data_IF_473848845125
#
_entry.id   IF_473848845125
#
_cell.length_a   1.000
_cell.length_b   1.000
_cell.length_c   1.000
_cell.angle_alpha   90.00
_cell.angle_beta   90.00
_cell.angle_gamma   90.00
#
_symmetry.space_group_name_H-M   'P 1'
#
loop_
_entity.id
_entity.type
_entity.pdbx_description
1 polymer ?
#
# COMPACT_ATOMS: atom_id res chain seq x y z
N UNK A 1 -17.85 -50.36 -5.84
CA UNK A 1 -18.03 -48.99 -5.40
C UNK A 1 -17.64 -48.99 -3.98
N UNK A 2 -16.66 -48.85 -3.02
CA UNK A 2 -16.28 -49.48 -2.14
C UNK A 2 -16.21 -48.05 -0.88
N UNK A 3 -18.06 -47.75 -0.62
CA UNK A 3 -18.37 -46.91 -0.12
C UNK A 3 -17.66 -46.37 1.45
N UNK A 4 -17.12 -47.50 2.20
CA UNK A 4 -16.90 -47.71 3.47
C UNK A 4 -15.16 -47.18 3.57
N UNK A 5 -14.39 -48.05 2.33
CA UNK A 5 -13.04 -47.46 2.42
C UNK A 5 -12.88 -45.89 1.42
N UNK A 6 -14.03 -45.47 1.00
CA UNK A 6 -13.80 -44.13 0.28
C UNK A 6 -14.37 -42.99 1.60
N UNK A 7 -15.07 -43.44 2.27
CA UNK A 7 -15.20 -43.35 3.43
C UNK A 7 -14.42 -42.63 4.44
N UNK A 8 -13.73 -44.04 4.79
CA UNK A 8 -12.73 -44.00 5.26
C UNK A 8 -11.27 -42.94 5.21
N UNK A 9 -11.14 -42.83 4.04
CA UNK A 9 -10.28 -41.96 3.24
C UNK A 9 -10.85 -40.02 3.58
N UNK A 10 -12.30 -39.88 3.09
CA UNK A 10 -12.40 -38.59 3.96
C UNK A 10 -12.12 -38.32 5.33
N UNK A 11 -12.07 -39.61 6.17
CA UNK A 11 -12.39 -39.42 7.19
C UNK A 11 -10.80 -38.86 7.96
N UNK A 12 -9.80 -39.74 7.28
CA UNK A 12 -8.19 -39.63 7.31
C UNK A 12 -7.85 -38.01 6.94
N UNK A 13 -8.46 -37.37 5.83
CA UNK A 13 -8.12 -36.33 5.37
C UNK A 13 -8.37 -35.65 5.90
N UNK A 14 -10.01 -35.24 6.64
CA UNK A 14 -10.18 -34.57 7.75
C UNK A 14 -9.95 -34.51 8.74
N UNK A 15 -9.29 -35.41 9.79
CA UNK A 15 -8.17 -36.06 10.58
C UNK A 15 -6.82 -35.62 10.61
N UNK A 16 -5.97 -34.83 9.32
CA UNK A 16 -4.78 -34.54 8.68
C UNK A 16 -3.96 -35.87 8.98
N UNK A 17 -4.74 -37.08 9.24
CA UNK A 17 -3.93 -38.05 9.54
C UNK A 17 -2.77 -38.27 7.92
N UNK A 18 -1.58 -38.08 7.80
CA UNK A 18 -1.01 -38.70 6.04
C UNK A 18 -0.83 -40.32 6.25
N UNK A 19 -0.18 -40.95 7.42
CA UNK A 19 -0.57 -42.45 7.65
C UNK A 19 -1.27 -43.00 7.02
N UNK A 20 -2.36 -42.75 7.85
CA UNK A 20 -3.98 -43.25 7.42
C UNK A 20 -4.39 -43.25 6.20
N UNK A 21 -4.26 -41.81 5.69
CA UNK A 21 -4.12 -41.44 4.05
C UNK A 21 -3.50 -41.92 3.16
N UNK A 22 -2.24 -43.08 3.28
CA UNK A 22 -0.76 -43.70 2.79
C UNK A 22 -1.91 -44.97 2.45
N UNK A 23 -2.28 -45.33 3.89
CA UNK A 23 -2.82 -46.67 4.02
C UNK A 23 -3.89 -47.15 3.69
N UNK A 24 -5.18 -46.15 3.53
CA UNK A 24 -6.33 -46.21 2.84
C UNK A 24 -6.07 -45.90 1.11
N UNK A 25 -5.28 -45.28 0.96
CA UNK A 25 -5.22 -45.26 -1.28
C UNK A 25 -4.63 -46.59 -1.32
N UNK A 26 -3.53 -47.06 -0.25
CA UNK A 26 -3.32 -48.78 -1.06
C UNK A 26 -4.39 -49.24 -0.38
N UNK A 27 -5.32 -48.80 0.26
CA UNK A 27 -6.22 -50.84 0.36
C UNK A 27 -7.40 -49.82 -1.31
N UNK A 28 -6.70 -49.13 -1.96
CA UNK A 28 -7.99 -49.41 -3.01
C UNK A 28 -9.18 -48.10 -3.05
N UNK A 29 -9.01 -46.99 -1.91
CA UNK A 29 -10.18 -45.78 -2.29
C UNK A 29 -9.56 -45.32 -3.44
N UNK A 30 -10.77 -44.60 -4.00
CA UNK A 30 -10.73 -43.68 -5.17
C UNK A 30 -10.16 -42.09 -4.33
N UNK A 31 -9.04 -41.78 -4.54
CA UNK A 31 -8.30 -40.49 -4.29
C UNK A 31 -9.58 -39.60 -5.27
N UNK A 32 -10.36 -39.09 -6.09
CA UNK A 32 -11.25 -38.36 -6.61
C UNK A 32 -12.61 -38.27 -6.12
N UNK A 33 -12.92 -39.23 -4.30
CA UNK A 33 -13.77 -39.11 -3.87
C UNK A 33 -14.31 -37.68 -3.58
N UNK A 34 -16.03 -37.39 -3.84
CA UNK A 34 -16.49 -36.28 -3.85
C UNK A 34 -16.60 -36.03 -1.91
N UNK A 35 -16.41 -34.37 -1.80
CA UNK A 35 -16.24 -34.15 0.25
C UNK A 35 -17.82 -33.10 -0.17
N UNK A 36 -18.62 -33.58 0.56
CA UNK A 36 -19.27 -32.55 1.55
C UNK A 36 -20.40 -32.21 0.52
N UNK A 37 -21.45 -31.35 0.89
CA UNK A 37 -22.55 -30.53 -0.14
C UNK A 37 -22.42 -29.98 -1.40
N UNK A 38 -20.94 -29.51 -1.74
CA UNK A 38 -20.42 -28.61 -2.62
C UNK A 38 -20.03 -29.56 -3.51
N UNK A 39 -19.58 -31.08 -3.33
CA UNK A 39 -18.99 -32.18 -4.54
C UNK A 39 -17.54 -31.71 -4.43
N UNK A 40 -16.92 -31.16 -3.48
CA UNK A 40 -15.26 -30.70 -3.62
C UNK A 40 -14.71 -31.68 -3.69
N UNK A 41 -13.23 -32.09 -4.60
CA UNK A 41 -12.53 -33.35 -4.10
C UNK A 41 -11.85 -33.17 -2.67
N UNK A 42 -11.73 -33.99 -2.79
CA UNK A 42 -11.17 -34.68 -0.99
C UNK A 42 -9.39 -34.08 -1.26
N UNK A 43 -8.80 -34.04 -2.47
CA UNK A 43 -7.98 -32.98 -2.70
C UNK A 43 -8.00 -31.64 -2.55
N UNK A 44 -8.93 -31.43 -2.90
CA UNK A 44 -9.38 -30.04 -2.53
C UNK A 44 -8.89 -29.80 -1.27
N UNK A 45 -9.94 -30.59 -0.37
CA UNK A 45 -10.13 -30.32 0.48
C UNK A 45 -8.42 -30.39 1.76
N UNK A 46 -7.61 -31.16 1.53
CA UNK A 46 -6.32 -31.19 1.98
C UNK A 46 -5.77 -29.72 1.51
N UNK A 47 -6.12 -29.22 0.58
CA UNK A 47 -5.84 -27.87 -0.17
C UNK A 47 -6.23 -26.93 0.47
N UNK A 48 -7.04 -26.64 0.91
CA UNK A 48 -7.76 -25.81 2.43
C UNK A 48 -7.39 -25.95 3.21
N UNK A 49 -6.91 -27.19 3.69
CA UNK A 49 -6.17 -27.29 5.14
C UNK A 49 -4.94 -27.25 5.54
N UNK A 50 -3.95 -26.83 4.34
CA UNK A 50 -2.49 -26.54 4.08
C UNK A 50 -1.66 -27.88 4.55
N UNK A 51 -2.48 -29.04 4.04
CA UNK A 51 -1.68 -30.30 4.44
C UNK A 51 -0.69 -30.89 3.22
N UNK A 52 0.18 -30.01 3.29
CA UNK A 52 1.15 -30.67 2.07
C UNK A 52 1.38 -32.15 1.87
N UNK A 53 1.55 -32.83 2.60
CA UNK A 53 1.97 -33.97 2.77
C UNK A 53 0.91 -34.84 1.69
N UNK A 54 -0.28 -34.49 2.65
CA UNK A 54 -1.60 -35.44 2.66
C UNK A 54 -1.92 -35.03 0.80
N UNK A 55 -1.88 -33.84 0.29
CA UNK A 55 -2.30 -33.39 -0.82
C UNK A 55 -0.70 -34.47 -1.84
N UNK A 56 0.46 -34.39 -1.22
CA UNK A 56 1.82 -34.99 -2.19
C UNK A 56 0.87 -36.67 -2.33
N UNK A 57 0.46 -37.32 -1.21
CA UNK A 57 -0.09 -38.80 -1.27
C UNK A 57 -1.48 -38.81 -2.47
N UNK A 58 -2.02 -37.99 -2.27
CA UNK A 58 -3.28 -37.73 -3.07
C UNK A 58 -3.14 -37.91 -4.73
N UNK A 59 -1.60 -36.74 -4.75
CA UNK A 59 -1.47 -36.93 -6.06
C UNK A 59 -1.01 -38.16 -7.16
N UNK A 60 0.14 -38.95 -5.54
CA UNK A 60 1.02 -39.85 -5.98
C UNK A 60 0.10 -41.33 -6.23
N UNK A 61 -1.48 -40.98 -5.74
CA UNK A 61 -2.35 -42.02 -5.92
C UNK A 61 -2.95 -42.06 -7.14
N UNK A 62 -2.65 -40.50 -7.96
CA UNK A 62 -3.72 -40.34 -8.97
C UNK A 62 -4.60 -39.47 -9.01
N UNK A 63 -5.20 -38.56 -7.98
CA UNK A 63 -5.76 -37.88 -7.91
C UNK A 63 -5.82 -36.62 -9.08
N UNK A 64 -6.90 -35.87 -9.60
CA UNK A 64 -6.79 -35.47 -10.82
C UNK A 64 -6.78 -33.54 -9.85
N UNK A 65 -5.72 -33.36 -10.85
CA UNK A 65 -4.80 -31.80 -9.95
C UNK A 65 -5.97 -30.67 -10.28
N UNK A 66 -6.88 -30.87 -11.49
CA UNK A 66 -7.89 -29.51 -11.62
C UNK A 66 -8.67 -29.81 -10.80
N UNK A 67 -10.00 -28.75 -11.14
CA UNK A 67 -11.40 -29.11 -10.60
C UNK A 67 -12.06 -30.28 -10.78
N UNK A 68 -12.96 -31.00 -10.02
CA UNK A 68 -13.98 -31.83 -10.40
C UNK A 68 -15.02 -31.55 -11.53
N UNK A 69 -15.14 -30.67 -11.91
CA UNK A 69 -16.33 -29.74 -12.28
C UNK A 69 -15.68 -28.73 -12.78
N UNK A 70 -16.70 -27.44 -13.77
CA UNK A 70 -16.83 -26.36 -14.08
C UNK A 70 -16.99 -25.33 -13.22
N UNK A 71 -17.84 -26.13 -11.85
CA UNK A 71 -18.57 -24.86 -10.83
C UNK A 71 -17.33 -25.35 -10.08
N UNK A 72 -17.48 -26.48 -9.51
CA UNK A 72 -16.30 -26.35 -8.52
C UNK A 72 -15.04 -25.66 -8.20
N UNK A 73 -14.40 -25.31 -6.78
CA UNK A 73 -13.61 -24.54 -7.30
C UNK A 73 -12.22 -25.55 -6.80
N UNK A 74 -10.96 -25.57 -7.34
CA UNK A 74 -9.66 -26.37 -8.38
C UNK A 74 -8.98 -26.83 -6.55
N UNK A 75 -8.38 -27.86 -6.28
CA UNK A 75 -7.41 -28.03 -4.99
C UNK A 75 -6.40 -26.35 -5.44
N UNK A 76 -6.02 -25.56 -6.41
CA UNK A 76 -5.31 -25.04 -6.57
C UNK A 76 -5.93 -23.66 -6.02
N UNK A 77 -7.08 -22.86 -6.56
CA UNK A 77 -8.27 -21.87 -6.32
C UNK A 77 -8.05 -22.05 -4.78
N UNK A 78 -8.84 -22.91 -3.85
CA UNK A 78 -8.97 -23.15 -3.00
C UNK A 78 -7.53 -23.14 -1.95
N UNK A 79 -6.56 -23.56 -1.92
CA UNK A 79 -5.06 -23.36 -1.14
C UNK A 79 -4.74 -21.74 -1.26
N UNK A 80 -5.48 -20.89 -2.30
CA UNK A 80 -4.73 -19.97 -2.63
C UNK A 80 -5.82 -19.11 -1.88
N UNK A 81 -6.84 -18.88 -1.40
CA UNK A 81 -7.80 -18.31 -1.45
C UNK A 81 -7.54 -18.75 0.31
N UNK A 82 -7.00 -19.42 0.86
CA UNK A 82 -6.21 -19.88 2.40
C UNK A 82 -5.25 -19.63 2.26
N UNK A 83 -4.58 -18.84 1.63
CA UNK A 83 -3.03 -18.54 1.77
C UNK A 83 -2.01 -19.58 2.36
N UNK A 84 -1.92 -21.03 1.72
CA UNK A 84 -1.23 -21.72 2.07
C UNK A 84 -0.21 -21.83 0.40
N UNK A 85 0.80 -21.13 1.23
CA UNK A 85 2.04 -20.84 0.10
C UNK A 85 2.82 -22.33 -0.19
N UNK A 86 2.75 -22.87 0.43
CA UNK A 86 3.76 -24.61 0.40
C UNK A 86 2.95 -25.12 -0.23
N UNK A 87 1.52 -25.47 -0.23
CA UNK A 87 0.55 -26.24 -0.67
C UNK A 87 0.69 -25.63 -2.33
N UNK A 88 0.73 -24.19 -2.44
CA UNK A 88 0.70 -23.83 -3.73
C UNK A 88 1.68 -23.78 -4.62
N UNK A 89 2.81 -23.51 -3.96
CA UNK A 89 4.05 -23.87 -4.98
C UNK A 89 4.24 -25.53 -5.10
N UNK A 90 3.86 -26.53 -4.44
CA UNK A 90 3.52 -27.95 -4.76
C UNK A 90 2.35 -28.17 -6.08
N UNK A 91 1.61 -27.75 -5.64
CA UNK A 91 0.59 -27.82 -7.01
C UNK A 91 1.20 -27.31 -8.34
N UNK A 92 1.39 -26.39 -8.42
CA UNK A 92 2.01 -24.95 -9.26
C UNK A 92 2.91 -26.30 -10.06
N UNK A 93 3.89 -26.48 -8.92
CA UNK A 93 4.81 -27.48 -9.47
C UNK A 93 4.55 -28.83 -10.15
N UNK A 94 3.27 -29.38 -9.92
CA UNK A 94 2.73 -30.43 -10.26
C UNK A 94 2.03 -29.97 -11.61
N UNK A 95 1.85 -28.87 -12.02
CA UNK A 95 1.02 -28.30 -13.20
C UNK A 95 -0.32 -27.76 -13.39
N UNK A 96 -0.94 -27.78 -11.94
CA UNK A 96 -2.02 -27.34 -11.76
C UNK A 96 -2.13 -25.88 -12.21
N UNK A 97 -1.90 -25.04 -12.37
CA UNK A 97 -1.99 -23.94 -13.20
C UNK A 97 -2.44 -23.83 -14.61
N UNK A 98 -1.74 -25.09 -15.35
CA UNK A 98 -2.61 -25.23 -16.73
C UNK A 98 -3.87 -26.44 -16.95
N UNK A 99 -4.19 -26.88 -15.58
CA UNK A 99 -5.18 -27.41 -15.47
C UNK A 99 -6.57 -26.66 -15.07
N UNK A 100 -6.65 -25.44 -14.79
CA UNK A 100 -7.42 -24.43 -14.60
C UNK A 100 -8.35 -24.45 -15.58
N UNK A 101 -9.43 -24.03 -15.16
CA UNK A 101 -10.79 -24.13 -16.31
C UNK A 101 -10.84 -22.38 -16.59
N UNK A 102 -10.77 -22.58 -17.87
CA UNK A 102 -11.06 -21.22 -18.63
C UNK A 102 -12.23 -20.41 -18.06
N UNK A 103 -12.29 -19.56 -17.13
CA UNK A 103 -13.82 -19.27 -16.49
C UNK A 103 -13.04 -17.57 -16.34
N UNK A 104 -14.89 -16.98 -15.83
CA UNK A 104 -14.35 -15.69 -15.98
C UNK A 104 -13.26 -14.54 -15.08
N UNK A 105 -13.05 -15.42 -13.86
CA UNK A 105 -11.89 -14.80 -13.13
C UNK A 105 -10.43 -16.12 -13.26
N UNK A 106 -9.41 -15.39 -12.96
CA UNK A 106 -7.96 -15.97 -13.18
C UNK A 106 -7.85 -16.16 -11.39
N UNK A 107 -6.90 -17.11 -11.77
CA UNK A 107 -6.46 -18.01 -10.25
C UNK A 107 -5.80 -16.45 -9.32
N UNK A 108 -4.70 -16.02 -10.59
CA UNK A 108 -4.15 -14.68 -9.95
C UNK A 108 -5.65 -13.53 -9.84
N UNK A 109 -6.48 -13.01 -10.21
CA UNK A 109 -7.53 -12.43 -9.87
C UNK A 109 -8.12 -12.56 -8.37
N UNK A 110 -8.10 -13.93 -8.60
CA UNK A 110 -8.76 -14.02 -6.92
C UNK A 110 -7.43 -13.97 -6.09
N UNK A 111 -6.68 -14.31 -6.22
CA UNK A 111 -5.37 -14.01 -5.40
C UNK A 111 -5.35 -12.78 -4.74
N UNK A 112 -4.99 -11.70 -5.62
CA UNK A 112 -5.06 -10.59 -5.50
C UNK A 112 -6.41 -9.99 -4.42
N UNK A 113 -8.01 -10.44 -5.48
CA UNK A 113 -9.02 -10.27 -4.35
C UNK A 113 -8.87 -10.30 -2.48
N UNK A 114 -8.09 -11.37 -2.71
CA UNK A 114 -8.10 -11.87 -1.07
C UNK A 114 -7.58 -11.20 -0.56
N UNK A 115 -6.31 -10.77 -1.00
CA UNK A 115 -5.26 -9.87 -0.41
C UNK A 115 -5.80 -8.58 0.33
N UNK A 116 -6.44 -8.43 -0.67
CA UNK A 116 -6.75 -7.05 -0.48
C UNK A 116 -7.57 -5.94 0.68
N UNK A 117 -8.32 -7.36 1.40
CA UNK A 117 -8.27 -6.37 3.02
C UNK A 117 -7.90 -6.67 4.11
N UNK A 118 -6.82 -7.62 4.11
CA UNK A 118 -5.62 -7.48 4.57
C UNK A 118 -4.96 -8.59 4.75
N UNK A 119 -3.61 -8.17 3.59
CA UNK A 119 -2.17 -8.98 3.69
C UNK A 119 -1.87 -9.68 4.27
N UNK A 120 -1.61 -10.53 4.53
CA UNK A 120 -0.85 -11.58 5.75
C UNK A 120 0.61 -11.71 4.63
N UNK A 121 1.60 -12.03 5.25
CA UNK A 121 2.72 -12.40 4.84
C UNK A 121 3.10 -13.66 3.39
N UNK A 122 2.14 -14.72 4.36
CA UNK A 122 1.31 -15.59 3.64
C UNK A 122 0.30 -15.18 2.28
N UNK A 123 -0.31 -14.34 2.44
CA UNK A 123 -1.15 -14.11 0.97
C UNK A 123 0.05 -13.47 -0.04
N UNK A 124 0.99 -12.47 0.61
CA UNK A 124 1.87 -12.21 -0.49
C UNK A 124 2.83 -13.27 -0.97
N UNK A 125 3.19 -14.05 -0.37
CA UNK A 125 4.22 -14.90 -0.69
C UNK A 125 3.27 -15.55 -1.68
N UNK A 126 2.18 -16.02 -1.82
CA UNK A 126 1.12 -16.69 -2.55
C UNK A 126 1.05 -16.20 -3.90
N UNK A 127 0.73 -14.93 -3.85
CA UNK A 127 0.63 -13.85 -5.28
C UNK A 127 1.93 -13.99 -5.74
N UNK A 128 3.24 -14.17 -4.57
CA UNK A 128 4.41 -13.91 -5.48
C UNK A 128 5.01 -15.36 -6.50
N UNK A 129 4.75 -16.80 -5.66
CA UNK A 129 5.03 -17.86 -6.09
C UNK A 129 3.73 -17.89 -7.65
N UNK A 130 2.43 -17.76 -7.55
CA UNK A 130 1.97 -17.36 -8.68
C UNK A 130 2.51 -17.03 -9.84
N UNK A 131 3.02 -15.65 -9.90
CA UNK A 131 3.71 -14.40 -10.56
C UNK A 131 4.84 -14.69 -11.18
N UNK A 132 5.68 -15.93 -10.29
CA UNK A 132 7.02 -15.99 -10.64
C UNK A 132 6.45 -17.79 -11.44
N UNK A 133 5.98 -18.03 -11.01
CA UNK A 133 5.29 -19.64 -11.94
C UNK A 133 4.58 -19.00 -13.50
N UNK A 134 4.56 -17.53 -13.65
CA UNK A 134 4.09 -17.35 -14.94
C UNK A 134 2.45 -17.14 -14.79
N UNK A 135 1.79 -17.12 -14.16
CA UNK A 135 0.36 -16.60 -13.56
C UNK A 135 0.83 -14.81 -14.60
N UNK A 136 -0.23 -15.06 -15.54
CA UNK A 136 0.51 -13.12 -16.69
C UNK A 136 -0.93 -12.61 -15.75
N UNK A 137 -0.08 -11.34 -15.22
CA UNK A 137 -1.60 -10.10 -15.25
C UNK A 137 -1.48 -9.45 -16.53
N UNK A 138 -2.15 -10.85 -17.31
CA UNK A 138 -2.51 -10.23 -19.04
C UNK A 138 -3.90 -9.16 -18.95
N UNK A 139 -3.87 -8.52 -20.16
CA UNK A 139 -4.89 -7.84 -20.37
C UNK A 139 -6.30 -8.24 -20.56
N UNK A 140 -6.27 -9.85 -20.57
CA UNK A 140 -8.06 -10.49 -20.59
C UNK A 140 -8.74 -10.98 -19.28
N UNK A 141 -9.78 -9.91 -19.35
CA UNK A 141 -10.50 -9.29 -18.01
C UNK A 141 -10.13 -8.89 -17.03
N UNK A 142 -10.66 -8.21 -16.33
CA UNK A 142 -11.06 -7.69 -15.28
C UNK A 142 -9.14 -8.05 -14.22
N UNK A 143 -8.45 -6.94 -15.02
CA UNK A 143 -7.08 -7.27 -14.95
C UNK A 143 -6.38 -6.95 -13.66
N UNK A 144 -5.61 -7.66 -12.55
CA UNK A 144 -5.49 -8.04 -11.79
C UNK A 144 -4.95 -6.90 -10.97
N UNK A 145 -3.84 -5.80 -11.97
CA UNK A 145 -3.82 -4.75 -11.37
C UNK A 145 -4.91 -3.93 -10.93
N UNK A 146 -6.20 -3.78 -11.83
CA UNK A 146 -7.61 -2.97 -11.88
C UNK A 146 -8.13 -3.34 -10.70
N UNK A 147 -8.26 -4.75 -10.47
CA UNK A 147 -8.70 -5.47 -9.23
C UNK A 147 -8.05 -5.20 -7.95
N UNK A 148 -6.64 -4.57 -8.07
CA UNK A 148 -5.95 -4.40 -6.69
C UNK A 148 -6.38 -2.83 -6.61
N UNK A 149 -6.60 -2.14 -7.15
CA UNK A 149 -6.69 -0.49 -7.44
C UNK A 149 -8.19 -0.24 -6.91
N UNK A 150 -9.59 -1.52 -7.02
CA UNK A 150 -10.59 -1.33 -6.60
C UNK A 150 -10.88 -1.67 -5.15
N UNK A 151 -9.77 -2.17 -4.76
CA UNK A 151 -9.95 -2.30 -3.07
C UNK A 151 -9.36 -1.66 -2.43
N UNK A 152 -9.15 -1.44 -1.12
CA UNK A 152 -8.35 -0.77 0.05
C UNK A 152 -7.03 -1.56 -0.22
N UNK A 153 -6.44 -1.67 -0.85
CA UNK A 153 -5.30 -2.66 -1.24
C UNK A 153 -3.93 -1.95 -0.47
N UNK A 154 -2.92 -2.69 -0.07
CA UNK A 154 -1.63 -2.39 0.24
C UNK A 154 -0.73 -2.08 -0.83
N UNK A 155 -0.36 -0.82 -0.85
CA UNK A 155 0.83 -0.15 -1.78
C UNK A 155 1.48 -2.10 -2.57
N UNK A 156 2.04 -2.30 -1.92
CA UNK A 156 2.78 -4.18 -1.74
C UNK A 156 2.18 -4.73 -2.93
N UNK A 157 0.57 -4.77 -3.16
CA UNK A 157 0.53 -5.69 -3.87
C UNK A 157 0.36 -5.32 -4.73
N UNK A 158 -0.01 -4.17 -5.40
CA UNK A 158 0.47 -2.84 -6.76
C UNK A 158 1.81 -2.66 -7.25
N UNK A 159 2.92 -2.81 -6.54
CA UNK A 159 4.40 -2.63 -6.33
C UNK A 159 4.95 -4.39 -7.11
N UNK A 160 4.05 -5.25 -6.16
CA UNK A 160 4.38 -6.52 -6.80
C UNK A 160 3.74 -6.72 -8.30
N UNK A 161 2.43 -6.79 -8.22
CA UNK A 161 2.38 -6.95 -10.05
C UNK A 161 2.69 -6.09 -10.99
N UNK A 162 3.41 -4.60 -10.35
CA UNK A 162 3.90 -4.06 -11.56
C UNK A 162 5.22 -4.66 -11.89
N UNK A 163 6.09 -4.99 -10.92
CA UNK A 163 7.44 -5.56 -11.07
C UNK A 163 7.38 -6.96 -11.56
N UNK A 164 5.76 -7.54 -11.79
CA UNK A 164 6.34 -8.68 -12.72
C UNK A 164 5.22 -8.10 -14.15
N UNK A 165 5.13 -7.49 -14.55
CA UNK A 165 5.16 -6.10 -15.66
C UNK A 165 3.40 -6.70 -16.27
N UNK A 166 2.79 -6.29 -14.67
CA UNK A 166 1.72 -5.83 -15.09
C UNK A 166 1.33 -4.16 -15.69
N UNK A 167 0.61 -3.54 -16.62
CA UNK A 167 0.65 -2.49 -17.26
C UNK A 167 0.22 -1.39 -16.19
N UNK A 168 0.94 -0.37 -16.24
CA UNK A 168 0.42 0.72 -15.04
C UNK A 168 -1.20 1.28 -15.59
N UNK A 169 -0.87 1.10 -17.19
CA UNK A 169 -2.22 2.04 -18.22
C UNK A 169 -3.68 1.45 -17.74
N UNK A 170 -3.67 -0.36 -17.47
CA UNK A 170 -4.10 -1.11 -17.40
C UNK A 170 -5.95 -0.57 -17.06
N UNK A 171 -6.80 -0.64 -18.22
CA UNK A 171 -8.28 -0.40 -18.05
C UNK A 171 -9.22 -0.81 -17.27
N UNK A 172 -10.19 -0.91 -16.87
CA UNK A 172 -11.33 -1.11 -16.31
C UNK A 172 -12.36 -1.73 -17.92
N UNK A 173 -13.26 -2.60 -17.39
CA UNK A 173 -13.99 -3.11 -18.90
C UNK A 173 -14.65 -2.23 -19.11
N UNK A 174 -14.82 -1.25 -19.18
CA UNK A 174 -15.69 0.25 -18.75
C UNK A 174 -14.59 1.08 -19.43
N UNK A 175 -13.27 0.37 -20.13
CA UNK A 175 -12.50 1.53 -20.43
C UNK A 175 -11.70 2.69 -19.19
N UNK A 176 -12.49 2.21 -18.05
CA UNK A 176 -11.95 3.23 -16.90
C UNK A 176 -10.39 3.08 -16.57
N UNK A 177 -9.66 4.12 -16.58
CA UNK A 177 -8.21 3.75 -16.17
C UNK A 177 -7.30 3.27 -14.78
N UNK A 178 -6.86 2.55 -14.77
CA UNK A 178 -6.73 2.36 -13.47
C UNK A 178 -6.19 3.48 -12.40
N UNK A 179 -5.55 4.60 -12.82
CA UNK A 179 -5.28 5.71 -12.13
C UNK A 179 -6.67 6.30 -11.92
N UNK A 180 -7.24 6.28 -12.85
CA UNK A 180 -8.88 7.18 -12.41
C UNK A 180 -9.30 6.38 -11.61
N UNK A 181 -8.98 5.00 -11.57
CA UNK A 181 -10.27 4.70 -10.18
C UNK A 181 -9.11 4.73 -9.13
N UNK A 182 -8.16 4.96 -8.93
CA UNK A 182 -7.77 4.87 -7.79
C UNK A 182 -7.82 6.27 -7.20
N UNK A 183 -7.77 7.29 -8.22
CA UNK A 183 -8.35 8.59 -7.88
C UNK A 183 -10.14 8.60 -7.36
N UNK A 184 -10.59 8.12 -7.99
CA UNK A 184 -12.06 8.30 -7.41
C UNK A 184 -12.48 7.55 -5.95
N UNK A 185 -11.76 7.27 -5.73
CA UNK A 185 -11.61 5.98 -4.58
C UNK A 185 -10.60 6.89 -3.10
N UNK A 186 -9.95 7.67 -3.62
CA UNK A 186 -9.60 8.59 -2.85
C UNK A 186 -7.86 7.90 -2.16
N UNK A 187 -7.21 7.01 -3.31
CA UNK A 187 -6.23 6.00 -2.74
C UNK A 187 -4.89 6.68 -3.34
N UNK A 188 -4.42 7.63 -2.09
CA UNK A 188 -3.47 8.76 -2.36
C UNK A 188 -2.05 7.53 -2.77
N UNK A 189 -1.82 6.22 -1.99
CA UNK A 189 -1.08 5.49 -2.17
C UNK A 189 -0.93 4.73 -3.39
N UNK A 190 -2.46 4.31 -3.77
CA UNK A 190 -1.82 3.67 -5.11
C UNK A 190 -1.94 4.60 -6.57
N UNK A 191 -2.44 6.17 -6.43
CA UNK A 191 -1.70 6.74 -7.18
C UNK A 191 -0.32 7.27 -7.43
N UNK A 192 0.38 6.86 -6.34
CA UNK A 192 1.69 7.61 -6.34
C UNK A 192 2.41 5.66 -6.64
N UNK A 193 2.00 5.18 -6.40
CA UNK A 193 2.51 3.64 -6.90
C UNK A 193 2.28 3.29 -8.76
N UNK A 194 1.31 4.05 -9.29
CA UNK A 194 0.91 4.05 -10.55
C UNK A 194 1.65 5.09 -10.90
N UNK A 195 1.61 6.19 -10.66
CA UNK A 195 2.50 7.58 -11.07
C UNK A 195 4.16 7.13 -11.57
N UNK A 196 4.59 6.37 -10.27
CA UNK A 196 6.13 5.74 -10.41
C UNK A 196 6.50 4.69 -11.36
N UNK A 197 5.53 3.77 -11.55
CA UNK A 197 5.57 3.07 -12.23
C UNK A 197 5.22 3.75 -13.96
N UNK A 198 4.66 4.81 -14.23
CA UNK A 198 4.38 5.44 -15.80
C UNK A 198 3.62 5.90 -16.46
N UNK A 199 2.49 5.65 -15.03
CA UNK A 199 1.15 5.40 -15.43
C UNK A 199 0.42 6.62 -16.29
N UNK A 200 -0.48 6.97 -17.42
CA UNK A 200 -0.66 8.41 -18.05
C UNK A 200 -1.37 8.74 -16.79
N UNK A 201 -0.73 10.02 -16.58
CA UNK A 201 -1.33 10.99 -15.72
C UNK A 201 -2.86 11.92 -16.43
N UNK A 202 -2.68 11.55 -17.45
CA UNK A 202 -3.75 12.54 -18.07
C UNK A 202 -4.70 11.54 -18.80
N UNK A 203 -4.94 10.13 -18.58
CA UNK A 203 -5.71 8.84 -19.05
C UNK A 203 -7.33 9.35 -18.46
N UNK A 204 -7.64 9.19 -19.38
CA UNK A 204 -9.04 9.49 -19.78
C UNK A 204 -10.01 8.33 -19.79
N UNK A 205 -11.31 8.54 -18.94
CA UNK A 205 -12.42 7.29 -18.62
C UNK A 205 -13.40 7.59 -20.28
N UNK A 206 -14.05 7.00 -20.18
CA UNK A 206 -15.21 6.83 -21.29
C UNK A 206 -15.95 8.49 -21.26
N UNK A 207 -16.21 9.18 -19.84
CA UNK A 207 -16.69 10.73 -20.19
C UNK A 207 -15.65 11.93 -20.14
N UNK A 208 -14.52 11.01 -20.42
CA UNK A 208 -13.47 12.25 -21.11
C UNK A 208 -12.42 12.61 -20.01
N UNK A 209 -13.40 12.06 -18.54
CA UNK A 209 -12.90 12.64 -17.43
C UNK A 209 -11.18 12.02 -16.84
N UNK A 210 -10.54 12.94 -16.42
CA UNK A 210 -9.23 12.75 -15.47
C UNK A 210 -9.16 12.22 -14.45
N UNK A 211 -8.26 11.84 -13.76
CA UNK A 211 -8.12 11.37 -12.42
C UNK A 211 -7.55 12.76 -11.90
N UNK A 212 -7.76 14.12 -12.24
CA UNK A 212 -7.47 15.19 -11.61
C UNK A 212 -9.11 15.71 -11.35
N UNK A 213 -9.85 15.68 -12.25
CA UNK A 213 -11.29 15.57 -12.15
C UNK A 213 -12.10 15.13 -11.33
N UNK A 214 -11.94 14.29 -11.08
CA UNK A 214 -12.45 12.95 -10.36
C UNK A 214 -11.77 13.23 -8.62
N UNK A 215 -10.32 13.39 -8.49
CA UNK A 215 -10.07 13.55 -7.37
C UNK A 215 -10.26 15.45 -6.77
N UNK A 216 -10.77 16.07 -7.66
CA UNK A 216 -11.06 17.44 -7.19
C UNK A 216 -12.92 17.63 -6.84
N UNK A 217 -13.49 16.25 -7.89
CA UNK A 217 -15.12 16.19 -7.66
C UNK A 217 -15.22 15.77 -6.20
N UNK A 218 -14.32 14.65 -5.69
CA UNK A 218 -14.24 14.04 -4.10
C UNK A 218 -13.42 15.19 -2.75
N UNK A 219 -12.53 15.89 -3.35
CA UNK A 219 -12.01 16.96 -2.47
C UNK A 219 -10.89 16.33 -2.03
N UNK A 220 -10.30 15.22 -3.00
CA UNK A 220 -9.18 14.39 -2.29
C UNK A 220 -7.78 15.19 -2.29
N UNK A 221 -7.40 15.93 -1.18
CA UNK A 221 -6.13 16.50 -1.50
C UNK A 221 -4.79 16.20 -1.72
N UNK A 222 -4.76 15.12 -1.02
CA UNK A 222 -3.72 14.37 -1.38
C UNK A 222 -3.24 13.77 -3.17
N UNK A 223 -4.56 13.09 -3.22
CA UNK A 223 -4.68 12.68 -4.47
C UNK A 223 -4.36 13.93 -5.35
N UNK A 224 -4.88 14.67 -5.64
CA UNK A 224 -4.88 16.15 -6.27
C UNK A 224 -3.26 16.94 -6.06
N UNK A 225 -2.52 16.64 -4.97
CA UNK A 225 -1.16 16.97 -5.13
C UNK A 225 -0.57 16.12 -5.80
N UNK A 226 -0.68 14.86 -5.62
CA UNK A 226 0.16 13.91 -6.40
C UNK A 226 0.08 13.74 -8.21
N UNK A 227 -1.15 13.88 -8.28
CA UNK A 227 -1.54 14.32 -9.81
C UNK A 227 -0.75 15.76 -10.56
N UNK A 228 -0.82 16.56 -9.64
CA UNK A 228 -0.33 18.03 -10.30
C UNK A 228 1.03 17.55 -10.32
N UNK A 229 1.91 17.49 -9.23
CA UNK A 229 3.02 17.08 -9.15
C UNK A 229 3.81 15.86 -10.11
N UNK A 230 2.40 14.72 -10.80
CA UNK A 230 2.73 14.16 -12.30
C UNK A 230 2.82 15.04 -12.90
N UNK A 231 2.22 15.83 -13.11
CA UNK A 231 2.52 17.09 -14.26
C UNK A 231 0.94 16.88 -15.10
N UNK A 232 0.05 16.55 -14.24
CA UNK A 232 -1.18 16.26 -14.68
C UNK A 232 -1.53 17.72 -15.41
N UNK A 233 -2.67 17.79 -16.47
CA UNK A 233 -3.16 18.51 -17.14
C UNK A 233 -4.41 19.53 -16.12
N UNK A 234 -3.93 20.46 -15.93
CA UNK A 234 -5.09 21.33 -15.19
C UNK A 234 -6.33 22.10 -15.92
N UNK A 235 -6.05 21.91 -17.15
CA UNK A 235 -7.01 22.45 -18.46
C UNK A 235 -7.65 21.71 -19.00
N UNK A 236 -7.07 20.30 -19.17
CA UNK A 236 -8.10 19.12 -19.74
C UNK A 236 -9.80 19.25 -19.67
N UNK A 237 -10.36 18.79 -20.55
CA UNK A 237 -11.73 19.33 -20.79
C UNK A 237 -12.47 17.63 -21.08
N UNK A 238 -13.40 17.81 -20.47
CA UNK A 238 -14.12 16.11 -20.34
C UNK A 238 -14.89 16.48 -21.53
N UNK A 239 -15.78 15.45 -21.88
CA UNK A 239 -17.29 15.41 -22.64
C UNK A 239 -17.84 16.20 -22.64
N UNK A 240 -18.83 16.53 -21.42
CA UNK A 240 -19.47 17.68 -20.72
C UNK A 240 -19.17 19.11 -20.90
N UNK A 241 -17.62 19.19 -21.02
CA UNK A 241 -17.18 20.57 -21.12
C UNK A 241 -16.49 21.02 -19.68
N UNK A 242 -16.16 20.45 -18.98
CA UNK A 242 -16.15 20.24 -17.79
C UNK A 242 -14.77 20.44 -17.10
N UNK A 243 -13.98 21.27 -16.35
CA UNK A 243 -12.68 21.05 -16.05
C UNK A 243 -12.28 20.85 -14.61
N UNK A 244 -11.47 20.37 -14.22
CA UNK A 244 -10.55 20.41 -13.17
C UNK A 244 -11.28 21.72 -11.97
N UNK A 245 -10.98 22.73 -12.99
CA UNK A 245 -11.40 23.63 -12.00
C UNK A 245 -13.10 24.50 -12.25
N UNK A 246 -13.86 24.00 -13.18
CA UNK A 246 -15.05 24.35 -12.94
C UNK A 246 -15.97 23.41 -12.46
N UNK A 247 -15.57 21.83 -12.18
CA UNK A 247 -15.51 20.83 -10.55
C UNK A 247 -15.51 21.88 -9.18
N UNK A 248 -14.28 22.38 -8.98
CA UNK A 248 -14.18 22.96 -7.63
C UNK A 248 -14.64 24.22 -7.74
N UNK A 249 -15.42 25.00 -8.28
CA UNK A 249 -16.11 25.88 -8.71
C UNK A 249 -17.91 25.42 -8.08
N UNK A 250 -18.14 24.48 -8.98
CA UNK A 250 -19.81 23.86 -8.94
C UNK A 250 -19.94 23.35 -7.92
N UNK A 251 -18.42 23.03 -6.76
CA UNK A 251 -18.86 22.19 -5.67
C UNK A 251 -18.03 22.84 -4.51
N UNK A 252 -17.79 24.33 -4.83
CA UNK A 252 -17.48 25.45 -3.72
C UNK A 252 -16.05 25.20 -3.02
N UNK A 253 -14.92 24.33 -3.67
CA UNK A 253 -13.50 23.70 -2.76
C UNK A 253 -12.41 24.68 -3.71
N UNK A 254 -12.93 26.14 -2.37
CA UNK A 254 -12.01 26.58 -2.33
C UNK A 254 -10.31 26.46 -2.43
N UNK A 255 -9.92 25.16 -1.72
CA UNK A 255 -8.94 25.18 -1.47
C UNK A 255 -8.15 24.34 -2.85
N UNK A 256 -9.07 23.71 -3.45
CA UNK A 256 -9.17 23.57 -4.47
C UNK A 256 -8.69 24.36 -5.80
N UNK A 257 -9.54 25.13 -5.76
CA UNK A 257 -9.12 25.75 -6.50
C UNK A 257 -7.75 27.30 -6.46
N UNK A 258 -7.38 27.43 -5.50
CA UNK A 258 -5.69 27.63 -4.81
C UNK A 258 -5.06 26.91 -5.42
N UNK A 259 -5.16 25.32 -5.01
CA UNK A 259 -3.93 24.46 -5.58
C UNK A 259 -4.23 24.13 -7.07
N UNK A 260 -4.96 24.60 -7.52
CA UNK A 260 -5.07 24.66 -9.31
C UNK A 260 -4.66 26.20 -9.86
N UNK A 261 -4.32 27.13 -9.15
CA UNK A 261 -3.54 28.37 -9.77
C UNK A 261 -4.68 29.56 -10.05
N UNK A 262 -5.81 29.82 -9.49
CA UNK A 262 -6.94 30.64 -8.93
C UNK A 262 -6.42 31.34 -7.89
N UNK A 263 -6.43 32.62 -7.76
CA UNK A 263 -6.56 33.89 -6.62
C UNK A 263 -7.90 33.88 -6.34
N UNK A 264 -8.33 34.15 -5.40
CA UNK A 264 -8.91 34.55 -4.25
C UNK A 264 -8.42 33.87 -2.95
N UNK A 265 -8.08 34.90 -1.91
CA UNK A 265 -7.68 33.97 -0.78
C UNK A 265 -8.70 33.93 0.35
N UNK A 266 -8.37 32.50 0.69
CA UNK A 266 -9.39 31.90 2.68
C UNK A 266 -8.25 31.07 2.57
N UNK A 267 -7.22 31.51 2.73
CA UNK A 267 -6.02 30.74 3.72
C UNK A 267 -6.30 29.27 4.64
N UNK A 268 -6.95 28.65 4.81
CA UNK A 268 -7.42 28.07 5.67
C UNK A 268 -7.54 26.84 5.84
N UNK A 269 -6.94 25.30 5.89
CA UNK A 269 -6.82 24.21 6.01
C UNK A 269 -6.72 23.39 4.82
N UNK A 270 -4.95 23.39 4.61
CA UNK A 270 -4.34 22.27 4.07
C UNK A 270 -2.91 21.86 4.88
N UNK A 271 -3.54 21.57 6.28
CA UNK A 271 -2.14 20.39 6.89
C UNK A 271 -1.15 20.08 6.11
N UNK A 272 -0.21 20.77 6.03
CA UNK A 272 1.10 20.08 5.09
C UNK A 272 1.87 19.60 6.34
N UNK A 273 2.05 18.30 6.50
CA UNK A 273 2.77 17.87 7.99
C UNK A 273 4.21 17.77 7.17
N UNK A 274 4.94 18.76 6.20
CA UNK A 274 5.99 18.46 6.19
C UNK A 274 6.62 19.89 5.99
N UNK A 275 8.23 19.37 6.93
CA UNK A 275 8.92 21.10 6.61
C UNK A 275 9.22 21.08 5.80
N UNK A 276 10.20 22.54 5.45
CA UNK A 276 10.20 22.97 4.21
C UNK A 276 11.72 24.00 4.39
N UNK A 277 12.89 22.98 3.89
CA UNK A 277 13.91 23.97 4.44
C UNK A 277 14.58 24.50 3.18
N UNK A 278 15.00 25.93 2.88
CA UNK A 278 15.31 26.66 2.17
C UNK A 278 16.83 26.94 2.53
N UNK A 279 17.94 26.63 1.46
CA UNK A 279 19.29 27.58 2.03
C UNK A 279 19.54 28.98 1.60
N UNK A 280 19.91 29.73 2.25
CA UNK A 280 19.72 30.98 2.06
C UNK A 280 21.25 31.15 2.46
N UNK A 281 21.85 32.38 1.58
CA UNK A 281 23.10 32.96 1.61
C UNK A 281 23.72 33.32 2.97
N UNK A 282 22.87 33.62 4.09
CA UNK A 282 23.08 33.70 5.28
C UNK A 282 22.88 32.93 6.00
N UNK A 283 21.92 31.79 5.89
CA UNK A 283 21.07 30.80 6.71
C UNK A 283 20.53 29.71 5.71
N UNK A 284 19.36 29.24 7.30
CA UNK A 284 18.75 28.51 6.38
C UNK A 284 16.86 28.77 6.84
N UNK A 285 16.35 28.82 5.81
CA UNK A 285 14.70 29.12 6.10
C UNK A 285 14.03 27.73 6.49
N UNK A 286 13.00 27.46 7.55
CA UNK A 286 12.83 26.34 8.02
C UNK A 286 11.20 27.36 7.87
N UNK A 287 10.38 26.63 7.02
CA UNK A 287 9.00 27.14 6.99
C UNK A 287 8.14 24.92 7.17
N UNK A 288 6.98 25.28 7.60
CA UNK A 288 6.32 23.90 8.39
C UNK A 288 4.77 24.49 8.80
N UNK A 289 3.88 23.90 9.02
CA UNK A 289 2.70 24.08 10.10
C UNK A 289 3.56 24.37 11.20
N UNK A 290 2.70 25.26 12.22
CA UNK A 290 2.97 25.93 13.68
C UNK A 290 2.77 24.28 14.32
N UNK A 291 2.11 23.52 13.97
CA UNK A 291 1.84 22.28 14.89
C UNK A 291 3.95 21.80 14.70
N UNK A 292 3.83 21.61 14.12
CA UNK A 292 5.10 21.03 13.64
C UNK A 292 5.97 21.34 13.63
N UNK A 293 6.36 22.53 14.00
CA UNK A 293 7.25 23.60 14.29
C UNK A 293 7.54 23.75 15.98
N UNK A 294 6.17 23.49 16.51
CA UNK A 294 6.07 23.82 17.77
C UNK A 294 6.90 22.04 18.65
N UNK A 295 6.77 20.96 17.62
CA UNK A 295 6.96 19.32 17.90
C UNK A 295 8.51 19.15 17.49
N UNK A 296 8.89 20.29 17.05
CA UNK A 296 10.30 20.37 16.73
C UNK A 296 10.93 21.11 18.04
N UNK A 297 10.36 22.46 18.60
CA UNK A 297 10.79 22.70 19.78
C UNK A 297 10.14 21.70 21.23
N UNK A 298 9.56 20.99 21.45
CA UNK A 298 8.97 20.48 22.19
C UNK A 298 10.09 19.07 22.28
N UNK A 299 10.80 18.77 21.25
CA UNK A 299 11.70 17.79 21.17
C UNK A 299 13.04 18.23 21.63
N UNK A 300 13.29 19.25 21.00
CA UNK A 300 14.34 20.23 22.11
C UNK A 300 14.55 19.83 23.33
N UNK A 301 13.65 20.60 23.50
CA UNK A 301 13.13 20.69 25.36
C UNK A 301 13.18 19.22 25.77
N UNK A 302 12.69 18.54 25.28
CA UNK A 302 12.55 17.07 26.42
C UNK A 302 13.79 16.15 25.54
N UNK A 303 14.67 16.59 24.95
CA UNK A 303 16.38 15.84 24.74
C UNK A 303 17.19 16.73 25.42
N UNK A 304 16.88 18.34 25.75
CA UNK A 304 17.93 18.66 26.63
C UNK A 304 17.28 18.34 28.40
N UNK A 305 15.89 18.42 28.45
CA UNK A 305 15.93 18.08 30.09
C UNK A 305 16.32 16.47 29.99
N UNK A 306 16.12 15.32 29.35
CA UNK A 306 16.77 14.20 29.38
C UNK A 306 18.18 14.19 30.31
N UNK A 307 19.53 15.04 28.41
CA UNK A 307 20.40 14.68 28.74
C UNK A 307 21.07 15.56 29.41
N UNK A 308 20.83 17.00 30.10
CA UNK A 308 21.24 17.98 30.40
C UNK A 308 22.86 18.78 29.50
N UNK A 309 23.06 19.84 29.76
CA UNK A 309 23.76 20.46 29.34
C UNK A 309 25.21 19.94 28.77
N UNK A 310 25.75 19.38 29.22
CA UNK A 310 27.30 18.93 29.39
C UNK A 310 27.29 17.25 28.81
N UNK A 311 26.34 16.80 28.96
CA UNK A 311 25.79 15.43 28.23
C UNK A 311 24.68 15.76 26.80
N UNK A 312 24.19 17.10 26.94
CA UNK A 312 23.91 17.10 25.10
C UNK A 312 25.09 17.48 24.32
N UNK A 313 25.89 18.68 25.28
CA UNK A 313 27.04 19.18 24.27
C UNK A 313 28.12 17.74 23.82
N UNK A 314 28.24 17.08 24.47
CA UNK A 314 29.42 15.46 24.28
C UNK A 314 28.78 14.77 23.32
N UNK A 315 27.31 14.76 23.48
CA UNK A 315 26.70 13.46 22.41
C UNK A 315 26.66 13.93 21.11
N UNK A 316 25.85 15.09 21.20
CA UNK A 316 25.35 15.79 20.16
C UNK A 316 26.42 16.49 19.19
N UNK A 317 27.48 16.97 19.69
CA UNK A 317 28.38 17.56 19.18
C UNK A 317 27.77 19.46 19.18
N UNK A 318 26.37 19.30 19.26
CA UNK A 318 25.68 20.80 18.92
C UNK A 318 25.85 21.47 20.36
N UNK A 319 25.90 22.88 20.77
CA UNK A 319 25.71 23.50 21.97
C UNK A 319 24.11 23.88 22.32
N UNK A 320 24.09 23.54 23.75
CA UNK A 320 23.08 23.41 24.43
C UNK A 320 22.22 24.56 24.43
N UNK A 321 23.08 25.51 24.80
CA UNK A 321 22.43 27.05 24.61
C UNK A 321 21.49 27.34 23.28
N UNK A 322 22.46 27.32 22.42
CA UNK A 322 22.14 27.29 20.79
C UNK A 322 21.04 26.37 20.40
N UNK A 323 20.72 24.95 21.31
CA UNK A 323 19.90 24.15 20.92
C UNK A 323 18.30 25.30 21.43
N UNK A 324 18.51 25.47 22.95
CA UNK A 324 17.52 26.14 23.78
C UNK A 324 17.23 27.59 22.81
N UNK A 325 17.96 27.90 22.34
CA UNK A 325 17.79 29.64 21.64
C UNK A 325 16.80 28.96 20.11
N UNK A 326 16.99 28.05 19.60
CA UNK A 326 16.39 27.88 18.52
C UNK A 326 15.02 27.02 19.45
N UNK A 327 14.65 26.51 20.41
CA UNK A 327 12.99 25.84 20.81
C UNK A 327 12.83 26.83 21.09
N UNK A 328 12.80 28.07 21.77
CA UNK A 328 12.15 29.45 22.00
C UNK A 328 11.73 29.86 21.29
N UNK A 329 12.92 30.56 19.87
CA UNK A 329 12.41 31.45 18.23
C UNK A 329 11.15 30.33 17.45
N UNK A 330 10.84 28.80 17.52
CA UNK A 330 10.79 27.92 17.01
C UNK A 330 8.75 27.84 17.45
N UNK A 331 9.10 28.43 19.36
CA UNK A 331 7.91 28.98 19.20
C UNK A 331 7.45 30.21 19.63
N UNK A 332 8.02 31.54 19.72
CA UNK A 332 7.70 32.68 19.57
C UNK A 332 8.42 33.42 18.66
N UNK A 333 8.95 33.44 17.71
CA UNK A 333 9.57 34.20 16.88
C UNK A 333 8.85 33.53 15.27
N UNK A 334 8.14 32.71 15.24
CA UNK A 334 7.75 31.85 13.41
C UNK A 334 6.76 32.61 13.35
N UNK A 335 6.94 33.41 12.06
CA UNK A 335 6.21 34.58 11.57
C UNK A 335 5.45 33.84 10.33
N UNK A 336 4.58 34.35 9.71
CA UNK A 336 3.44 33.87 9.12
C UNK A 336 4.08 33.95 7.47
N UNK A 337 4.53 32.70 6.57
CA UNK A 337 4.74 32.83 5.43
C UNK A 337 3.90 33.41 4.56
N UNK A 338 4.65 34.73 3.53
CA UNK A 338 3.82 35.57 2.97
C UNK A 338 3.17 34.34 1.71
N UNK A 339 1.62 35.16 1.47
CA UNK A 339 0.55 34.30 1.23
C UNK A 339 0.35 32.41 1.50
N UNK A 340 0.49 32.56 2.45
CA UNK A 340 -0.10 30.78 3.11
C UNK A 340 -0.13 30.15 4.22
N UNK A 341 -0.77 29.23 4.64
CA UNK A 341 -1.10 29.19 5.83
C UNK A 341 -0.18 28.17 6.84
N UNK A 342 1.50 28.19 6.20
CA UNK A 342 2.45 27.93 6.84
C UNK A 342 3.20 28.85 7.87
N UNK A 343 3.87 28.55 8.98
CA UNK A 343 5.09 29.83 9.43
C UNK A 343 6.16 29.30 9.37
N UNK A 344 7.35 30.07 9.34
CA UNK A 344 8.52 30.34 8.76
C UNK A 344 9.52 31.17 9.93
N UNK A 345 10.93 30.34 9.94
CA UNK A 345 11.56 31.08 10.73
C UNK A 345 13.07 30.87 10.06
N UNK A 346 13.73 32.07 10.01
CA UNK A 346 15.09 31.97 9.66
C UNK A 346 16.55 31.62 10.49
N UNK A 347 16.74 30.64 10.36
CA UNK A 347 17.59 30.02 11.37
C UNK A 347 18.69 29.75 10.66
N UNK A 348 19.95 29.09 11.51
CA UNK A 348 21.26 28.86 11.47
C UNK A 348 21.62 27.69 11.24
N UNK A 349 22.88 27.05 10.48
CA UNK A 349 23.17 26.40 9.86
C UNK A 349 23.83 25.41 11.62
N UNK A 350 23.52 26.19 13.35
CA UNK A 350 24.00 25.28 13.98
C UNK A 350 22.54 25.12 14.79
N UNK A 351 21.60 26.24 14.38
CA UNK A 351 20.36 25.36 15.25
C UNK A 351 19.43 24.73 14.27
N UNK A 352 19.84 24.39 13.16
CA UNK A 352 18.96 22.98 12.39
C UNK A 352 19.72 22.01 12.66
N UNK A 353 21.28 21.98 12.97
CA UNK A 353 21.51 20.57 13.27
C UNK A 353 21.56 20.60 14.93
N UNK A 354 20.82 21.60 15.63
CA UNK A 354 20.55 20.90 17.33
C UNK A 354 19.26 20.49 17.02
N UNK A 355 18.33 21.00 16.22
CA UNK A 355 17.19 20.72 15.77
C UNK A 355 17.21 19.03 15.44
N UNK A 356 18.21 18.90 14.56
CA UNK A 356 18.15 17.61 13.89
C UNK A 356 18.72 16.56 15.18
N UNK A 357 19.61 17.02 16.00
CA UNK A 357 20.29 16.41 17.10
C UNK A 357 18.97 15.82 18.23
N UNK A 358 18.37 16.53 18.42
CA UNK A 358 17.50 16.28 18.92
C UNK A 358 16.36 15.23 18.70
N UNK A 359 15.79 15.17 17.49
CA UNK A 359 15.35 14.44 16.80
C UNK A 359 15.97 13.00 16.40
N UNK A 360 17.17 12.77 16.27
CA UNK A 360 18.20 11.69 16.36
C UNK A 360 18.17 11.12 17.81
N UNK A 361 18.02 11.53 19.35
CA UNK A 361 17.92 11.36 20.26
C UNK A 361 17.08 10.91 20.03
N UNK A 362 15.98 11.44 20.09
CA UNK A 362 14.43 11.00 20.30
C UNK A 362 14.10 9.54 19.75
N UNK A 363 14.76 9.48 18.09
CA UNK A 363 14.29 8.23 17.03
C UNK A 363 15.42 7.25 17.66
N UNK A 364 16.76 7.24 18.17
CA UNK A 364 17.34 6.48 18.40
C UNK A 364 18.58 5.98 19.88
N UNK A 365 18.08 7.23 20.50
CA UNK A 365 18.33 7.29 21.73
C UNK A 365 18.14 6.48 22.72
N UNK A 366 18.77 7.48 23.87
CA UNK A 366 18.31 6.36 25.16
C UNK A 366 16.36 7.30 25.81
N UNK A 367 16.12 7.77 24.96
CA UNK A 367 15.34 9.08 25.43
C UNK A 367 14.15 8.20 26.08
N UNK A 368 13.51 8.37 27.04
CA UNK A 368 12.29 7.43 27.17
C UNK A 368 10.76 8.47 27.35
N UNK A 369 10.92 9.61 26.74
CA UNK A 369 9.82 10.64 26.91
C UNK A 369 9.69 11.02 25.88
N UNK A 370 8.48 10.26 24.92
CA UNK A 370 8.18 11.18 23.47
C UNK A 370 7.01 12.39 23.28
N UNK A 371 7.55 13.64 22.92
CA UNK A 371 6.11 14.52 22.77
C UNK A 371 4.98 14.12 22.70
N UNK A 372 4.18 14.63 23.10
CA UNK A 372 2.38 14.41 23.70
C UNK A 372 1.94 14.63 22.62
N UNK A 373 1.23 12.75 22.48
CA UNK A 373 0.64 12.61 20.96
C UNK A 373 1.47 12.14 19.93
N UNK A 374 2.97 12.06 20.38
CA UNK A 374 3.48 11.68 18.98
C UNK A 374 4.23 10.11 19.39
N UNK A 375 4.64 9.71 18.10
CA UNK A 375 5.19 8.20 18.36
C UNK A 375 6.69 7.95 17.83
N UNK A 376 7.26 7.16 17.94
CA UNK A 376 8.83 7.16 17.58
C UNK A 376 8.93 6.57 16.16
N UNK A 377 7.81 6.40 15.82
CA UNK A 377 7.56 6.33 13.75
C UNK A 377 7.58 7.85 13.83
N UNK A 378 7.21 8.70 13.92
CA UNK A 378 6.49 9.74 13.28
C UNK A 378 8.04 10.49 14.26
N UNK A 379 8.35 10.75 14.41
CA UNK A 379 9.92 11.29 15.05
C UNK A 379 10.68 10.75 13.68
N UNK A 380 10.90 9.46 13.50
CA UNK A 380 11.76 8.95 12.46
C UNK A 380 11.04 9.32 11.26
N UNK A 381 9.91 9.51 10.78
CA UNK A 381 9.64 10.22 9.60
C UNK A 381 9.92 11.68 9.67
N UNK A 382 10.13 12.23 10.70
CA UNK A 382 10.58 14.00 10.44
C UNK A 382 11.75 14.01 10.50
N UNK A 383 12.51 13.39 10.95
CA UNK A 383 14.42 12.94 11.13
C UNK A 383 14.47 12.89 9.34
N UNK A 384 13.68 11.69 9.17
CA UNK A 384 14.30 11.06 7.16
C UNK A 384 13.86 12.58 6.42
N UNK A 385 12.69 13.35 6.52
CA UNK A 385 12.43 14.29 5.93
C UNK A 385 13.46 15.61 6.09
N UNK A 386 13.73 15.60 6.90
CA UNK A 386 14.48 16.71 7.38
C UNK A 386 16.20 16.75 6.85
N UNK A 387 16.69 15.16 6.51
CA UNK A 387 17.73 14.55 6.04
C UNK A 387 17.85 14.80 4.55
N UNK A 388 16.89 14.59 3.77
CA UNK A 388 16.26 14.28 2.65
C UNK A 388 16.64 15.69 2.31
N UNK A 389 15.84 16.71 2.86
CA UNK A 389 15.50 17.97 2.51
C UNK A 389 17.05 18.72 3.18
N UNK A 390 17.68 18.48 3.92
CA UNK A 390 19.22 19.03 3.91
C UNK A 390 20.97 18.19 2.85
N UNK A 391 20.22 17.11 2.47
CA UNK A 391 20.96 16.24 1.65
C UNK A 391 22.19 15.89 2.59
N UNK A 392 21.49 15.15 3.41
CA UNK A 392 22.78 14.27 4.24
C UNK A 392 22.34 12.81 4.82
#
# INVERSE_FOLDING_TARGET
MNNDVDQRLIEAVQAGDEAAVGQVLADGADPDVAVGRFRGSVLADAARTGRRGIVGRLLDAGARIGPADPYTASPLRVAVIEAHTDVVRFLVSCGALAAEPATRSSVLTDAVSHTAFRPTPAALATLRVLLEAGAAPGPSEEAPLVTAVMRPVAPAVLRLLLAYGADANQQRSDATPAIVVAARRGDHAAVDVLLQAGADVDARDARGRTALMHAVERNEKRVIAALLLGGAAVDAVSADGMTALRLARGWQRQNVQFMLGERHVGLDDVAINRTVVRALPTGVRLAGDPQMLHLLANAIDIALDDLGDDEWNTRTGTDADTARAMAVRLRDEIAPAVNASWHQLDASAAELAAARSALVELAYGTTRIMPTGTSRLEITDVLEELNRQLGR
#
